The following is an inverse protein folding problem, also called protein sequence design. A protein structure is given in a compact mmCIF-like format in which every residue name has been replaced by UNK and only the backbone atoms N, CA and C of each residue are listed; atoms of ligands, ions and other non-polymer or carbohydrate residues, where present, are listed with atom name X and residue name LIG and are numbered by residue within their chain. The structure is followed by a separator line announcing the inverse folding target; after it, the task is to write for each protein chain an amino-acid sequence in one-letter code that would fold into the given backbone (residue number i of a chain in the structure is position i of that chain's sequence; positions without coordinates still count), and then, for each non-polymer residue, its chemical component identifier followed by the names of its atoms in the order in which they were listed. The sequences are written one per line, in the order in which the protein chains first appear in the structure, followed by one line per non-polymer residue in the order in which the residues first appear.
data_IF_759707622242
#
_entry.id   IF_759707622242
#
_cell.length_a   1.000
_cell.length_b   1.000
_cell.length_c   1.000
_cell.angle_alpha   90.00
_cell.angle_beta   90.00
_cell.angle_gamma   90.00
#
_symmetry.space_group_name_H-M   'P 1'
#
loop_
_entity.id
_entity.type
_entity.pdbx_description
1 polymer ?
#
# COMPACT_ATOMS: atom_id res chain seq x y z
N UNK A 1 7.49 -14.97 -17.89
CA UNK A 1 7.96 -15.99 -17.17
C UNK A 1 6.50 -15.48 -16.40
N UNK A 2 5.45 -15.59 -16.58
CA UNK A 2 4.25 -15.20 -15.47
C UNK A 2 4.42 -15.22 -13.77
N UNK A 3 4.81 -13.99 -13.68
CA UNK A 3 5.16 -13.78 -12.13
C UNK A 3 3.26 -13.85 -11.57
N UNK A 4 3.49 -15.29 -10.82
CA UNK A 4 1.99 -15.11 -10.52
C UNK A 4 2.15 -14.01 -8.97
N UNK A 5 0.80 -13.12 -9.38
CA UNK A 5 0.88 -12.54 -8.26
C UNK A 5 0.72 -12.84 -7.06
N UNK A 6 1.33 -12.85 -6.15
CA UNK A 6 0.89 -13.38 -4.47
C UNK A 6 -0.35 -12.87 -3.94
N UNK A 7 -0.75 -13.46 -3.28
CA UNK A 7 -2.25 -13.40 -2.47
C UNK A 7 -3.84 -12.51 -3.50
N UNK A 8 -3.78 -13.14 -4.92
CA UNK A 8 -4.03 -12.81 -5.78
C UNK A 8 -5.78 -12.76 -5.72
N UNK A 9 -5.89 -13.69 -4.98
CA UNK A 9 -7.98 -14.07 -4.64
C UNK A 9 -8.60 -12.57 -3.92
N UNK A 10 -9.47 -12.36 -4.28
CA UNK A 10 -10.09 -11.49 -3.76
C UNK A 10 -10.80 -11.88 -1.62
N UNK A 11 -10.04 -10.29 -1.55
CA UNK A 11 -9.79 -10.61 0.02
C UNK A 11 -10.78 -10.30 0.68
N UNK A 12 -12.16 -10.29 -0.30
CA UNK A 12 -13.66 -10.45 0.81
C UNK A 12 -14.78 -10.41 0.09
N UNK A 13 -14.62 -12.81 -0.07
CA UNK A 13 -15.12 -13.08 -0.94
C UNK A 13 -17.22 -12.63 -0.87
N UNK A 14 -17.52 -11.93 0.74
CA UNK A 14 -18.82 -11.89 0.60
C UNK A 14 -19.57 -10.46 -0.37
N UNK A 15 -18.03 -9.81 -0.75
CA UNK A 15 -18.28 -8.83 -1.38
C UNK A 15 -18.12 -8.83 -2.85
N UNK A 16 -17.64 -10.09 -3.42
CA UNK A 16 -17.53 -10.22 -4.76
C UNK A 16 -18.29 -9.21 -5.88
N UNK A 17 -17.35 -8.74 -6.66
CA UNK A 17 -17.82 -7.76 -7.46
C UNK A 17 -17.04 -7.79 -8.67
N UNK A 18 -17.67 -7.63 -10.01
CA UNK A 18 -17.32 -7.48 -11.26
C UNK A 18 -16.10 -6.34 -11.67
N UNK A 19 -16.30 -5.35 -10.73
CA UNK A 19 -15.00 -4.44 -11.13
C UNK A 19 -14.14 -4.45 -9.46
N UNK A 20 -13.36 -5.32 -10.46
CA UNK A 20 -12.41 -5.40 -9.22
C UNK A 20 -10.74 -5.76 -9.79
N UNK A 21 -10.07 -4.71 -9.28
CA UNK A 21 -8.36 -5.49 -9.67
C UNK A 21 -7.82 -5.28 -8.68
N UNK A 22 -6.77 -6.07 -8.26
CA UNK A 22 -5.71 -6.57 -7.61
C UNK A 22 -4.57 -6.20 -7.71
N UNK A 23 -4.14 -5.41 -6.81
CA UNK A 23 -2.83 -4.60 -6.97
C UNK A 23 -1.45 -5.36 -6.68
N UNK A 24 -1.75 -6.50 -6.00
CA UNK A 24 -0.56 -7.29 -5.65
C UNK A 24 0.24 -7.25 -6.53
N UNK A 25 1.77 -7.39 -6.41
CA UNK A 25 2.94 -8.02 -7.13
C UNK A 25 4.05 -6.90 -7.10
N UNK A 26 4.27 -6.81 -8.01
CA UNK A 26 5.70 -5.76 -7.74
C UNK A 26 5.37 -3.94 -7.83
N UNK A 27 5.67 -3.91 -7.10
CA UNK A 27 5.78 -2.02 -6.91
C UNK A 27 7.38 -1.72 -7.10
N UNK A 28 7.79 -0.45 -7.60
CA UNK A 28 9.05 0.21 -7.17
C UNK A 28 9.15 0.00 -5.41
N UNK A 29 10.60 0.16 -4.92
CA UNK A 29 10.12 0.75 -3.44
C UNK A 29 11.45 1.79 -2.87
N UNK A 30 11.45 2.53 -2.02
CA UNK A 30 13.02 3.26 -1.88
C UNK A 30 12.67 3.41 -0.40
N UNK A 31 14.01 3.13 0.17
CA UNK A 31 14.02 3.78 1.67
C UNK A 31 14.84 4.86 1.59
N UNK A 32 14.35 6.21 2.25
CA UNK A 32 15.21 7.19 2.50
C UNK A 32 15.02 8.02 3.92
N UNK A 33 15.90 8.97 4.17
CA UNK A 33 15.86 9.64 5.80
C UNK A 33 15.08 10.75 5.61
N UNK A 34 14.51 11.26 4.62
CA UNK A 34 13.67 12.44 4.08
C UNK A 34 12.49 11.68 3.49
N UNK A 35 11.78 13.03 4.08
CA UNK A 35 10.13 12.69 3.33
C UNK A 35 9.63 13.21 2.26
N UNK A 36 10.70 13.68 1.68
CA UNK A 36 10.60 13.81 0.02
C UNK A 36 10.55 12.94 -0.77
N UNK A 37 9.24 12.61 -1.86
CA UNK A 37 9.33 11.52 -2.81
C UNK A 37 10.37 11.67 -3.40
N UNK A 38 10.90 10.65 -3.68
CA UNK A 38 12.75 11.04 -4.42
C UNK A 38 12.24 10.30 -6.02
N UNK A 39 13.02 11.04 -6.24
CA UNK A 39 13.43 11.02 -8.26
C UNK A 39 13.81 9.98 -8.24
N UNK A 40 14.34 8.84 -8.19
CA UNK A 40 15.19 7.85 -8.21
C UNK A 40 14.61 6.42 -7.46
N UNK A 41 14.08 5.58 -7.40
CA UNK A 41 14.09 4.32 -6.75
C UNK A 41 14.72 3.16 -6.54
N UNK A 42 15.18 2.87 -5.20
CA UNK A 42 16.21 1.16 -5.18
C UNK A 42 15.75 0.30 -5.86
N UNK A 43 14.31 0.09 -6.14
CA UNK A 43 14.42 -1.13 -6.99
C UNK A 43 13.13 -1.89 -6.73
N UNK A 44 12.74 -3.22 -6.96
CA UNK A 44 11.27 -3.77 -6.73
C UNK A 44 10.71 -4.46 -5.53
N UNK A 45 9.69 -4.48 -4.88
CA UNK A 45 8.98 -4.72 -3.42
C UNK A 45 7.92 -5.85 -4.33
N UNK A 46 7.87 -7.08 -3.59
CA UNK A 46 6.82 -7.80 -3.84
C UNK A 46 5.96 -7.60 -2.70
N UNK A 47 4.78 -6.90 -3.61
CA UNK A 47 3.45 -6.25 -2.69
C UNK A 47 2.62 -7.83 -2.29
N UNK A 48 2.03 -8.19 -1.39
CA UNK A 48 2.27 -7.07 0.45
C UNK A 48 3.36 -7.98 1.56
N UNK A 49 4.26 -8.00 0.90
CA UNK A 49 5.71 -8.79 1.74
C UNK A 49 5.99 -7.46 2.33
N UNK A 50 6.02 -7.12 3.38
CA UNK A 50 6.84 -6.67 4.35
C UNK A 50 8.57 -6.73 3.91
N UNK A 51 9.28 -5.33 3.67
CA UNK A 51 10.88 -5.41 2.88
C UNK A 51 11.46 -5.85 3.99
N UNK A 52 11.16 -6.66 5.09
CA UNK A 52 12.03 -7.44 6.10
C UNK A 52 11.98 -8.65 5.65
N UNK A 53 11.16 -9.01 4.94
CA UNK A 53 10.96 -10.50 4.74
C UNK A 53 11.32 -11.10 3.84
N UNK A 54 12.05 -12.33 3.50
CA UNK A 54 12.59 -12.42 2.03
C UNK A 54 12.27 -12.97 0.99
N UNK A 55 10.38 -12.78 0.99
CA UNK A 55 9.64 -12.94 0.05
C UNK A 55 8.89 -11.43 -0.57
N UNK A 56 9.31 -10.86 0.05
CA UNK A 56 9.47 -9.01 -0.76
C UNK A 56 10.86 -8.86 -1.71
N UNK A 57 11.36 -9.77 -1.41
CA UNK A 57 12.75 -10.03 -2.18
C UNK A 57 13.70 -8.52 -2.19
N UNK A 58 12.84 -8.24 -0.92
CA UNK A 58 14.03 -6.66 -0.57
C UNK A 58 14.79 -6.88 0.65
N UNK A 59 14.79 -8.07 1.46
CA UNK A 59 15.24 -8.26 2.42
C UNK A 59 16.01 -7.14 4.08
N UNK A 60 15.34 -5.82 3.37
CA UNK A 60 15.72 -5.01 4.12
C UNK A 60 15.28 -4.27 5.52
N UNK A 61 15.62 -3.90 6.61
CA UNK A 61 15.33 -3.16 7.69
C UNK A 61 14.74 -2.09 7.36
N UNK A 62 13.56 -2.15 8.15
CA UNK A 62 13.54 -0.54 7.62
C UNK A 62 13.03 0.04 8.99
N UNK A 63 14.17 1.09 9.44
CA UNK A 63 14.68 2.07 11.37
C UNK A 63 13.37 2.76 11.33
N UNK A 64 13.37 3.13 12.35
CA UNK A 64 12.01 4.23 13.26
C UNK A 64 12.13 5.54 12.02
N UNK A 65 12.90 5.84 11.89
CA UNK A 65 13.16 6.97 10.98
C UNK A 65 13.65 7.53 9.49
N UNK A 66 13.19 6.29 8.90
CA UNK A 66 13.47 5.45 7.47
C UNK A 66 12.03 6.46 7.18
N UNK A 67 12.19 6.56 5.51
CA UNK A 67 10.54 6.74 4.90
C UNK A 67 10.81 5.57 3.94
N UNK A 68 9.75 4.74 3.87
CA UNK A 68 9.31 3.29 2.75
C UNK A 68 8.67 4.64 2.20
N UNK A 69 9.03 4.46 0.28
CA UNK A 69 7.93 4.81 -0.37
C UNK A 69 7.93 3.76 -1.18
N UNK A 70 6.63 3.59 -1.28
CA UNK A 70 6.38 2.78 -3.03
C UNK A 70 5.67 3.10 -3.96
N UNK A 71 6.17 2.32 -5.16
CA UNK A 71 5.58 3.46 -6.44
C UNK A 71 4.81 2.20 -7.75
N UNK A 72 3.69 2.52 -8.07
CA UNK A 72 2.82 1.82 -9.10
C UNK A 72 2.17 2.75 -9.51
N UNK A 73 2.48 2.87 -11.03
CA UNK A 73 2.02 3.48 -12.19
C UNK A 73 0.52 2.34 -12.45
N UNK A 74 -0.72 2.90 -12.37
CA UNK A 74 -1.68 3.10 -12.58
C UNK A 74 -1.88 3.06 -13.99
N UNK A 75 -2.73 1.91 -14.54
CA UNK A 75 -3.32 2.42 -16.07
C UNK A 75 -5.07 1.69 -16.15
N UNK A 76 -5.63 2.09 -15.50
CA UNK A 76 -6.84 1.52 -15.53
C UNK A 76 -7.78 1.45 -16.91
N UNK A 77 -8.31 0.72 -17.17
CA UNK A 77 -8.82 -0.09 -18.76
C UNK A 77 -10.44 1.20 -18.52
N UNK A 78 -10.63 2.11 -19.67
CA UNK A 78 -11.89 2.99 -19.44
C UNK A 78 -13.21 2.20 -19.31
N UNK A 79 -13.21 0.75 -19.34
CA UNK A 79 -14.62 -0.03 -19.29
C UNK A 79 -14.51 -0.21 -17.73
N UNK A 80 -13.29 -0.50 -17.23
CA UNK A 80 -13.68 -0.40 -15.70
C UNK A 80 -13.36 0.70 -14.80
N UNK A 81 -13.61 1.93 -14.99
CA UNK A 81 -13.69 3.05 -14.40
C UNK A 81 -15.08 3.66 -14.46
N UNK A 82 -15.91 3.81 -13.22
CA UNK A 82 -17.01 4.05 -12.99
C UNK A 82 -17.25 5.37 -12.08
N UNK A 83 -18.24 5.37 -11.57
CA UNK A 83 -18.59 6.98 -10.45
C UNK A 83 -17.52 7.14 -10.03
N UNK A 84 -17.07 6.06 -9.15
CA UNK A 84 -15.91 6.03 -8.25
C UNK A 84 -14.86 4.61 -8.39
N UNK A 85 -13.77 4.90 -7.98
CA UNK A 85 -12.31 4.04 -8.00
C UNK A 85 -12.18 4.04 -6.61
N UNK A 86 -12.38 3.06 -6.43
CA UNK A 86 -12.13 2.74 -4.24
C UNK A 86 -10.85 2.11 -4.55
N UNK A 87 -9.44 2.76 -3.88
CA UNK A 87 -8.50 2.14 -3.36
C UNK A 87 -8.38 1.79 -2.12
N UNK A 88 -8.43 0.19 -2.05
CA UNK A 88 -8.04 -0.73 -0.77
C UNK A 88 -6.66 -1.10 0.11
N UNK A 89 -6.58 -0.72 0.50
CA UNK A 89 -4.89 -1.08 2.12
C UNK A 89 -6.05 -1.93 2.91
N UNK A 90 -5.40 -3.52 2.83
CA UNK A 90 -6.03 -4.04 3.90
C UNK A 90 -5.05 -4.17 5.15
N UNK A 91 -3.86 -3.66 5.13
CA UNK A 91 -3.20 -3.28 6.20
C UNK A 91 -1.94 -2.58 6.05
N UNK A 92 -1.30 -1.15 6.77
CA UNK A 92 0.20 -0.76 6.35
C UNK A 92 0.37 -0.38 7.63
N UNK A 93 1.84 -0.63 7.43
CA UNK A 93 2.27 -0.72 9.34
C UNK A 93 3.28 0.57 8.85
N UNK A 94 3.10 2.05 9.56
CA UNK A 94 2.08 2.05 10.76
C UNK A 94 1.28 3.84 9.73
N UNK A 95 1.88 4.27 9.90
CA UNK A 95 2.00 5.76 8.95
C UNK A 95 2.01 5.55 7.94
N UNK A 96 1.26 5.69 6.89
CA UNK A 96 0.80 5.74 5.70
C UNK A 96 0.29 6.93 5.27
N UNK A 97 0.92 7.22 4.08
CA UNK A 97 0.07 8.73 3.21
C UNK A 97 0.26 8.33 1.54
N UNK A 98 -0.80 8.81 0.95
CA UNK A 98 -0.93 8.27 -0.65
C UNK A 98 -1.10 9.82 -1.16
N UNK A 99 -0.22 9.15 -2.12
CA UNK A 99 -0.39 10.42 -3.41
C UNK A 99 -0.70 9.62 -4.83
N UNK A 100 -1.40 10.31 -5.01
CA UNK A 100 -1.46 10.36 -6.84
C UNK A 100 -1.24 11.60 -7.72
N UNK A 101 0.03 11.30 -8.78
CA UNK A 101 0.34 12.02 -9.39
C UNK A 101 0.83 13.47 -8.53
N UNK A 102 1.68 13.01 -7.57
CA UNK A 102 2.02 14.07 -6.48
C UNK A 102 1.36 15.15 -5.98
N UNK A 103 0.18 14.28 -6.09
CA UNK A 103 -0.96 15.30 -5.54
C UNK A 103 -1.49 14.24 -4.03
N UNK A 104 -1.77 14.88 -2.87
CA UNK A 104 -1.78 13.96 -1.45
C UNK A 104 -3.30 13.66 -1.39
N UNK A 105 -3.91 12.55 -0.88
CA UNK A 105 -4.85 11.99 -1.30
C UNK A 105 -5.32 11.47 0.29
N UNK A 106 -4.44 10.68 1.11
CA UNK A 106 -4.98 10.61 2.67
C UNK A 106 -3.86 10.43 3.37
N UNK A 107 -4.09 10.19 4.58
CA UNK A 107 -3.19 10.06 5.76
C UNK A 107 -3.94 8.73 6.75
N UNK A 108 -3.16 7.78 6.91
CA UNK A 108 -3.44 7.04 7.73
C UNK A 108 -2.83 6.42 8.82
N UNK A 109 -3.06 6.59 10.14
CA UNK A 109 -2.60 5.97 11.26
C UNK A 109 -3.14 4.74 11.56
N UNK A 110 -2.42 4.00 12.30
CA UNK A 110 -2.99 2.67 13.02
C UNK A 110 -2.29 1.12 11.88
N UNK A 111 -1.87 0.31 12.16
CA UNK A 111 -1.02 -1.04 11.89
C UNK A 111 -1.93 -1.90 11.12
N UNK A 112 -2.94 -1.99 12.38
CA UNK A 112 -4.09 -3.05 12.14
C UNK A 112 -5.23 -2.95 11.38
N UNK A 113 -5.43 -1.46 11.11
CA UNK A 113 -6.66 -1.43 9.91
C UNK A 113 -6.82 -1.20 8.75
N UNK A 114 -7.58 -1.49 7.86
CA UNK A 114 -7.90 -1.55 6.42
C UNK A 114 -8.80 -0.19 6.19
N UNK A 115 -7.98 0.71 4.94
CA UNK A 115 -8.51 2.02 4.64
C UNK A 115 -8.47 2.15 3.44
N UNK A 116 -9.58 2.45 2.94
CA UNK A 116 -9.92 3.00 1.98
C UNK A 116 -9.66 4.49 1.35
N UNK A 117 -10.09 4.62 -0.26
CA UNK A 117 -10.23 5.92 -0.37
C UNK A 117 -11.07 6.27 -1.89
N UNK A 118 -11.50 7.01 -2.42
CA UNK A 118 -11.80 7.18 -3.88
C UNK A 118 -10.34 7.98 -4.63
N UNK A 119 -9.76 7.34 -5.41
CA UNK A 119 -8.95 8.08 -5.93
C UNK A 119 -9.41 8.28 -7.84
N UNK A 120 -10.68 8.22 -8.25
CA UNK A 120 -11.04 8.81 -9.19
C UNK A 120 -11.10 10.23 -9.80
N UNK A 121 -10.65 11.32 -8.83
CA UNK A 121 -10.41 12.42 -8.90
C UNK A 121 -9.31 12.76 -9.23
N UNK A 122 -8.16 11.95 -9.06
CA UNK A 122 -6.99 11.92 -9.00
C UNK A 122 -6.06 11.35 -10.15
N UNK A 123 -6.65 10.55 -11.01
CA UNK A 123 -6.71 9.88 -12.22
C UNK A 123 -6.79 11.01 -13.57
N UNK A 124 -5.58 10.54 -14.51
CA UNK A 124 -6.08 11.27 -15.65
C UNK A 124 -6.06 10.54 -16.63
N UNK A 125 -7.57 10.21 -17.16
CA UNK A 125 -8.03 9.22 -18.37
C UNK A 125 -7.54 7.71 -17.92
N UNK A 126 -7.84 7.41 -16.96
CA UNK A 126 -7.37 6.20 -15.83
C UNK A 126 -5.99 5.99 -15.67
N UNK A 127 -5.38 6.62 -15.52
CA UNK A 127 -3.52 7.25 -15.34
C UNK A 127 -3.74 7.83 -13.82
N UNK A 128 -2.45 7.36 -13.48
CA UNK A 128 -1.86 7.99 -12.35
C UNK A 128 -0.68 6.71 -11.66
N UNK A 129 0.36 7.72 -11.17
CA UNK A 129 1.44 7.48 -10.39
C UNK A 129 0.91 7.33 -8.95
N UNK A 130 0.67 6.51 -8.56
CA UNK A 130 0.74 6.17 -6.83
C UNK A 130 1.40 5.76 -6.32
N UNK A 131 1.80 6.71 -5.31
CA UNK A 131 2.86 6.97 -4.07
C UNK A 131 2.21 6.55 -2.50
N UNK A 132 2.66 5.57 -2.42
CA UNK A 132 2.58 5.13 -0.58
C UNK A 132 4.05 5.55 0.02
N UNK A 133 3.77 6.70 0.93
CA UNK A 133 4.92 7.23 1.96
C UNK A 133 5.10 6.32 3.41
N UNK A 134 5.34 5.72 3.60
CA UNK A 134 5.01 5.24 4.91
C UNK A 134 6.28 5.39 6.13
N UNK A 135 6.00 5.42 7.21
CA UNK A 135 7.27 5.88 8.56
C UNK A 135 6.40 5.20 9.58
N UNK A 136 7.31 4.26 9.91
CA UNK A 136 6.72 3.28 11.33
C UNK A 136 8.20 3.83 12.48
N UNK A 137 7.20 4.68 13.60
CA UNK A 137 7.37 4.99 14.86
C UNK A 137 7.74 4.30 15.62
N UNK A 138 7.59 2.34 15.38
CA UNK A 138 7.54 1.82 16.96
C UNK A 138 8.48 1.87 18.11
N UNK A 139 9.23 2.48 17.86
CA UNK A 139 10.29 2.89 19.15
C UNK A 139 10.18 4.01 19.84
N UNK A 140 9.29 5.27 19.01
CA UNK A 140 9.65 6.82 19.75
C UNK A 140 8.04 7.26 20.24
N UNK A 141 7.29 6.52 20.13
CA UNK A 141 5.96 6.70 20.78
C UNK A 141 5.06 5.54 21.26
N UNK A 142 4.65 6.47 21.71
CA UNK A 142 3.62 5.07 22.40
C UNK A 142 2.13 4.39 21.68
N UNK A 143 2.48 4.60 20.55
CA UNK A 143 1.08 4.14 19.51
C UNK A 143 1.62 2.63 20.12
N UNK A 144 -0.05 2.22 19.67
CA UNK A 144 0.06 0.44 20.27
C UNK A 144 1.19 -0.55 19.31
N UNK A 145 2.31 -0.40 19.19
CA UNK A 145 3.29 -0.67 18.15
C UNK A 145 3.06 -2.51 18.48
N UNK A 146 2.83 -2.07 19.66
CA UNK A 146 2.50 -3.83 20.05
C UNK A 146 3.14 -5.02 19.44
N UNK A 147 4.60 -4.93 19.70
CA UNK A 147 4.91 -6.00 19.87
C UNK A 147 6.63 -5.76 19.08
N UNK A 148 6.99 -4.82 17.99
CA UNK A 148 7.74 -5.22 17.55
C UNK A 148 9.22 -4.15 17.99
N UNK A 149 9.60 -4.94 18.28
CA UNK A 149 11.17 -4.80 18.77
C UNK A 149 12.27 -4.54 17.67
N UNK A 150 12.77 -3.66 17.45
CA UNK A 150 14.44 -3.69 16.40
C UNK A 150 15.85 -4.39 17.12
N UNK A 151 15.23 -4.85 18.40
CA UNK A 151 16.16 -5.41 19.19
C UNK A 151 16.95 -7.12 18.77
N UNK A 152 17.66 -6.87 18.55
CA UNK A 152 18.30 -8.21 17.74
C UNK A 152 18.13 -9.35 18.00
N UNK A 153 17.90 -9.45 19.95
CA UNK A 153 17.97 -10.10 20.68
C UNK A 153 16.45 -11.12 20.86
N UNK A 154 15.37 -10.56 20.52
CA UNK A 154 14.43 -11.30 19.82
C UNK A 154 14.11 -12.07 19.04
N UNK A 155 14.64 -13.47 19.08
CA UNK A 155 14.51 -14.56 17.76
C UNK A 155 12.56 -14.51 16.90
N UNK A 156 11.77 -13.71 18.10
CA UNK A 156 9.83 -13.94 18.26
C UNK A 156 10.20 -12.59 17.02
N UNK A 157 10.58 -11.56 17.23
CA UNK A 157 9.54 -10.79 15.81
C UNK A 157 10.53 -9.87 15.12
N UNK A 158 10.79 -10.59 14.05
CA UNK A 158 11.03 -9.84 12.82
C UNK A 158 10.16 -8.20 12.63
N UNK A 159 10.60 -7.13 12.43
CA UNK A 159 9.33 -5.65 12.21
C UNK A 159 9.18 -6.21 11.08
N UNK A 160 7.85 -5.88 10.81
CA UNK A 160 6.79 -5.93 9.90
C UNK A 160 6.42 -4.53 9.54
N UNK A 161 6.89 -3.97 8.47
CA UNK A 161 6.89 -2.54 7.92
C UNK A 161 6.30 -2.48 6.90
N UNK A 162 5.71 -1.21 6.40
CA UNK A 162 4.96 -1.20 5.34
C UNK A 162 3.49 -1.86 5.10
N UNK A 163 3.37 -1.74 4.09
CA UNK A 163 2.30 -3.11 3.08
C UNK A 163 2.55 -4.39 3.44
N UNK A 164 1.50 -4.90 4.38
CA UNK A 164 1.43 -6.03 4.66
C UNK A 164 0.19 -7.48 4.35
N UNK A 165 -0.77 -6.85 3.56
CA UNK A 165 -1.81 -7.24 3.76
C UNK A 165 -2.15 -6.83 1.99
N UNK A 166 -3.46 -7.30 1.26
CA UNK A 166 -3.52 -6.93 0.15
C UNK A 166 -3.79 -5.48 -0.08
N UNK A 167 -3.71 -4.72 -1.69
CA UNK A 167 -4.17 -3.57 -2.13
C UNK A 167 -4.76 -4.10 -3.40
N UNK A 168 -5.65 -3.79 -3.50
CA UNK A 168 -6.88 -3.39 -4.50
C UNK A 168 -7.94 -2.13 -4.80
N UNK A 169 -8.14 -2.13 -6.49
CA UNK A 169 -8.99 -1.85 -6.30
C UNK A 169 -10.71 -1.83 -7.36
N UNK A 170 -11.69 -1.14 -6.50
CA UNK A 170 -12.79 -1.34 -6.93
C UNK A 170 -13.49 0.09 -7.39
N UNK A 171 -14.13 -0.94 -8.77
CA UNK A 171 -14.87 0.06 -9.24
C UNK A 171 -16.63 0.23 -8.80
N UNK A 172 -16.44 1.49 -8.78
CA UNK A 172 -18.09 1.59 -8.13
C UNK A 172 -18.96 2.67 -8.65
N UNK A 173 -20.43 2.22 -9.10
CA UNK A 173 -21.36 3.03 -10.15
C UNK A 173 -22.32 3.17 -8.69
N UNK A 174 -22.71 4.72 -8.13
CA UNK A 174 -23.69 5.50 -7.53
C UNK A 174 -25.17 4.62 -7.92
N UNK A 175 -25.71 4.75 -7.22
CA UNK A 175 -27.35 4.03 -7.63
C UNK A 175 -27.86 5.75 -7.08
N UNK A 176 -28.26 6.28 -8.06
CA UNK A 176 -29.14 7.46 -7.43
C UNK A 176 -30.38 6.83 -7.57
N UNK A 177 -31.22 5.47 -7.77
CA UNK A 177 -32.71 5.25 -7.58
C UNK A 177 -33.11 5.23 -6.28
N UNK A 178 -32.20 5.59 -5.00
CA UNK A 178 -32.63 5.35 -4.08
C UNK A 178 -33.04 6.89 -3.05
N UNK A 179 -33.86 7.31 -3.72
CA UNK A 179 -34.49 8.61 -2.57
C UNK A 179 -35.75 7.95 -1.95
#
# INVERSE_FOLDING_TARGET
MNQSQPLSEYPRPQFKRDSYICLNGYWEYAIRKEEKIPAKFDGQILVPFSPEVSKSEVNKVVLPDDYLFYRLNLDLPSDFIKDKVILHFGAVDQIAEVFINDQFVMKHVGGFLPFEMDIKPFLKDGKGTLVVRVVDTTNASYHSSGKQHLKPEGIWYKPQSGIYMPVWLESVTMDVSKN
#
